data_IF_891999062929
#
_entry.id   IF_891999062929
#
_cell.length_a   1.000
_cell.length_b   1.000
_cell.length_c   1.000
_cell.angle_alpha   90.00
_cell.angle_beta   90.00
_cell.angle_gamma   90.00
#
_symmetry.space_group_name_H-M   'P 1'
#
loop_
_entity.id
_entity.type
_entity.pdbx_description
1 polymer ?
#
# COMPACT_ATOMS: atom_id res chain seq x y z
N UNK A 1 41.58 41.96 15.16
CA UNK A 1 41.89 42.35 13.80
C UNK A 1 42.41 41.14 12.79
N UNK A 2 41.90 40.63 12.31
CA UNK A 2 42.43 40.39 11.03
C UNK A 2 43.72 38.93 11.03
N UNK A 3 43.58 38.14 10.46
CA UNK A 3 42.56 37.11 9.31
C UNK A 3 43.09 35.57 9.32
N UNK A 4 41.91 35.22 9.59
CA UNK A 4 41.95 33.52 9.01
C UNK A 4 42.31 33.46 7.85
N UNK A 5 43.37 32.79 7.35
CA UNK A 5 43.83 32.18 6.07
C UNK A 5 43.02 30.64 6.27
N UNK A 6 42.71 30.02 5.21
CA UNK A 6 42.34 28.81 4.68
C UNK A 6 41.66 28.52 3.38
N UNK A 7 42.72 28.42 2.51
CA UNK A 7 42.75 27.97 1.17
C UNK A 7 43.69 26.80 1.10
N UNK A 8 43.37 25.43 1.07
CA UNK A 8 43.93 24.71 0.15
C UNK A 8 43.12 23.59 -0.32
N UNK A 9 42.94 23.18 -1.53
CA UNK A 9 42.60 22.29 -2.49
C UNK A 9 42.80 20.39 -1.84
N UNK A 10 42.16 19.96 -1.51
CA UNK A 10 42.31 18.42 -2.21
C UNK A 10 41.63 17.70 -3.56
N UNK A 11 42.38 17.03 -4.32
CA UNK A 11 41.98 16.88 -5.66
C UNK A 11 41.14 15.49 -5.04
N UNK A 12 40.13 14.86 -6.27
CA UNK A 12 40.29 13.41 -6.91
C UNK A 12 40.58 12.60 -6.32
N UNK A 13 39.61 11.47 -6.23
CA UNK A 13 39.74 10.51 -6.79
C UNK A 13 38.68 9.86 -7.51
N UNK A 14 38.54 9.59 -9.15
CA UNK A 14 37.64 9.11 -9.65
C UNK A 14 38.51 7.83 -9.93
N UNK A 15 37.07 6.79 -9.77
CA UNK A 15 36.65 5.32 -10.87
C UNK A 15 35.93 4.80 -10.58
N UNK A 16 35.09 4.63 -11.04
CA UNK A 16 33.79 3.87 -11.53
C UNK A 16 33.59 2.55 -10.88
N UNK A 17 32.09 2.46 -10.94
CA UNK A 17 31.73 1.15 -11.29
C UNK A 17 29.92 1.53 -11.12
N UNK A 18 29.65 2.30 -12.47
CA UNK A 18 27.89 2.06 -12.63
C UNK A 18 26.91 2.13 -11.67
N UNK A 19 26.44 3.26 -11.55
CA UNK A 19 25.57 3.91 -11.91
C UNK A 19 24.97 4.71 -13.12
N UNK A 20 24.08 4.22 -13.54
CA UNK A 20 23.47 4.86 -14.66
C UNK A 20 21.97 5.67 -14.27
N UNK A 21 22.82 7.22 -14.04
CA UNK A 21 21.63 8.21 -14.33
C UNK A 21 21.25 8.55 -15.33
N UNK A 22 19.70 8.43 -15.36
CA UNK A 22 18.89 8.65 -16.41
C UNK A 22 19.07 10.23 -16.05
N UNK A 23 19.42 10.88 -16.95
CA UNK A 23 19.44 12.54 -16.86
C UNK A 23 17.97 12.53 -17.85
N UNK A 24 16.69 13.18 -16.88
CA UNK A 24 15.60 13.30 -17.30
C UNK A 24 15.61 14.68 -18.40
N UNK A 25 16.25 14.64 -19.63
CA UNK A 25 15.90 15.18 -20.51
C UNK A 25 16.43 14.85 -21.59
N UNK A 26 15.96 13.66 -22.06
CA UNK A 26 15.80 13.32 -23.36
C UNK A 26 14.73 12.83 -23.92
N UNK A 27 13.63 13.59 -24.89
CA UNK A 27 12.44 13.39 -25.62
C UNK A 27 12.03 11.78 -26.12
N UNK A 28 11.35 11.26 -25.26
CA UNK A 28 11.12 9.70 -25.02
C UNK A 28 10.29 9.16 -26.63
N UNK A 29 10.99 9.46 -27.77
CA UNK A 29 10.44 8.34 -29.01
C UNK A 29 11.05 6.89 -28.31
N UNK A 30 10.38 6.60 -27.44
CA UNK A 30 10.04 5.26 -26.55
C UNK A 30 11.12 4.04 -27.00
N UNK A 31 11.90 3.68 -26.23
CA UNK A 31 12.40 2.37 -26.56
C UNK A 31 11.54 1.13 -26.74
N UNK A 32 10.05 1.20 -26.33
CA UNK A 32 8.83 0.74 -26.93
C UNK A 32 8.57 0.92 -27.95
N UNK A 33 8.55 2.01 -28.73
CA UNK A 33 8.29 2.57 -30.35
C UNK A 33 9.74 1.97 -31.33
N UNK A 34 10.58 2.09 -30.47
CA UNK A 34 11.83 1.80 -31.29
C UNK A 34 11.71 -0.18 -31.61
N UNK A 35 10.96 -0.44 -30.19
CA UNK A 35 11.49 -2.40 -30.29
C UNK A 35 9.92 -2.23 -31.14
N UNK A 36 9.06 -1.45 -31.09
CA UNK A 36 8.02 -2.05 -32.04
C UNK A 36 7.78 -1.38 -33.32
N UNK A 37 8.57 -0.72 -33.87
CA UNK A 37 9.20 -0.02 -34.96
C UNK A 37 9.18 -0.76 -35.99
N UNK A 38 8.90 -1.88 -36.36
CA UNK A 38 9.44 -3.07 -37.20
C UNK A 38 7.79 -3.71 -37.11
N UNK A 39 7.33 -3.80 -36.24
CA UNK A 39 5.50 -4.37 -36.51
C UNK A 39 4.37 -3.82 -36.64
N UNK A 40 3.49 -4.78 -37.46
CA UNK A 40 2.34 -4.02 -37.76
C UNK A 40 1.44 -3.50 -36.44
N UNK A 41 0.83 -2.60 -36.77
CA UNK A 41 -0.38 -1.92 -35.36
C UNK A 41 -0.81 -3.09 -35.09
N UNK A 42 -1.23 -4.41 -35.89
CA UNK A 42 -2.11 -5.51 -35.52
C UNK A 42 -1.11 -6.60 -34.53
N UNK A 43 0.34 -6.86 -34.60
CA UNK A 43 1.00 -7.21 -34.21
C UNK A 43 1.49 -5.83 -33.22
N UNK A 44 1.64 -4.98 -32.89
CA UNK A 44 1.76 -4.21 -31.61
C UNK A 44 0.43 -4.57 -30.78
N UNK A 45 -0.75 -4.67 -31.15
CA UNK A 45 -1.91 -5.29 -30.50
C UNK A 45 -2.23 -6.04 -29.70
N UNK A 46 -1.79 -6.82 -31.01
CA UNK A 46 -1.62 -8.71 -29.55
C UNK A 46 -0.21 -8.59 -28.94
N UNK A 47 0.67 -8.23 -29.21
CA UNK A 47 1.95 -7.72 -28.24
C UNK A 47 1.24 -7.15 -26.86
N UNK A 48 0.94 -6.16 -26.77
CA UNK A 48 0.04 -4.99 -25.80
C UNK A 48 -0.98 -6.06 -25.05
N UNK A 49 -1.71 -6.72 -25.64
CA UNK A 49 -2.90 -7.76 -25.26
C UNK A 49 -2.18 -8.93 -24.19
N UNK A 50 -0.57 -9.29 -24.65
CA UNK A 50 -0.40 -10.39 -24.23
C UNK A 50 0.63 -9.92 -23.42
N UNK A 51 0.45 -8.80 -23.23
CA UNK A 51 1.04 -8.19 -21.59
C UNK A 51 0.12 -7.53 -20.68
N UNK A 52 -0.57 -7.23 -21.35
CA UNK A 52 -1.88 -7.17 -20.08
C UNK A 52 -2.53 -8.08 -19.81
N UNK A 53 -2.77 -9.28 -20.88
CA UNK A 53 -2.90 -10.69 -19.32
C UNK A 53 -2.09 -11.36 -18.83
N UNK A 54 -0.87 -11.17 -19.16
CA UNK A 54 0.44 -11.40 -18.12
C UNK A 54 0.59 -10.68 -16.90
N UNK A 55 0.33 -9.39 -17.26
CA UNK A 55 0.33 -8.56 -15.98
C UNK A 55 -0.83 -8.24 -15.03
N UNK A 56 -1.91 -8.99 -15.58
CA UNK A 56 -3.14 -9.35 -14.68
C UNK A 56 -2.94 -10.65 -14.05
N UNK A 57 -2.43 -11.99 -14.91
CA UNK A 57 -2.39 -13.05 -14.04
C UNK A 57 -1.20 -12.26 -12.89
N UNK A 58 -0.13 -11.72 -13.16
CA UNK A 58 0.39 -11.54 -12.03
C UNK A 58 -0.30 -10.42 -10.75
N UNK A 59 -1.55 -9.81 -11.09
CA UNK A 59 -1.76 -9.01 -10.00
C UNK A 59 -2.93 -9.68 -9.73
N UNK A 60 -3.43 -10.81 -10.12
CA UNK A 60 -4.18 -11.70 -9.67
C UNK A 60 -5.36 -11.34 -9.91
N UNK A 61 -6.00 -10.92 -11.28
CA UNK A 61 -6.84 -10.09 -11.59
C UNK A 61 -7.05 -10.96 -13.08
N UNK A 62 -8.80 -10.84 -12.54
CA UNK A 62 -9.60 -12.00 -13.43
C UNK A 62 -9.70 -10.78 -14.72
N UNK A 63 -10.14 -9.41 -14.91
CA UNK A 63 -9.89 -8.60 -15.64
C UNK A 63 -9.14 -7.32 -15.33
N UNK A 64 -9.27 -6.29 -16.47
CA UNK A 64 -8.86 -5.06 -16.23
C UNK A 64 -9.97 -4.44 -15.45
N UNK A 65 -9.31 -3.86 -14.40
CA UNK A 65 -10.51 -2.69 -13.27
C UNK A 65 -10.46 -1.53 -14.15
N UNK A 66 -11.90 -1.00 -14.15
CA UNK A 66 -12.77 -0.04 -14.52
C UNK A 66 -13.21 1.44 -13.40
N UNK A 67 -12.00 1.95 -12.46
CA UNK A 67 -12.08 2.87 -11.63
C UNK A 67 -13.11 3.84 -12.29
N UNK A 68 -13.88 4.29 -11.24
CA UNK A 68 -14.25 6.15 -10.89
C UNK A 68 -13.32 7.00 -11.66
N UNK A 69 -13.66 7.97 -11.95
CA UNK A 69 -12.74 9.12 -12.58
C UNK A 69 -12.57 9.91 -11.09
N UNK A 70 -13.44 9.75 -9.82
CA UNK A 70 -13.66 11.04 -8.85
C UNK A 70 -12.76 9.58 -7.77
N UNK A 71 -11.34 8.53 -7.67
CA UNK A 71 -11.01 7.88 -6.82
C UNK A 71 -9.90 8.84 -6.26
N UNK A 72 -10.42 8.95 -4.93
CA UNK A 72 -9.20 9.43 -4.27
C UNK A 72 -8.39 8.38 -3.43
N UNK A 73 -7.45 8.37 -3.69
CA UNK A 73 -6.01 7.33 -2.87
C UNK A 73 -5.81 7.44 -2.25
N UNK A 74 -5.62 6.87 -0.79
CA UNK A 74 -5.34 7.40 0.71
C UNK A 74 -3.81 7.70 0.52
N UNK A 75 -3.71 9.01 1.01
CA UNK A 75 -2.22 9.17 1.71
C UNK A 75 -1.39 7.88 1.96
N UNK A 76 -1.95 7.21 2.70
CA UNK A 76 -1.11 6.37 3.24
C UNK A 76 -0.95 5.11 2.81
N UNK A 77 -1.46 4.39 1.19
CA UNK A 77 -1.20 3.88 0.05
C UNK A 77 0.12 4.62 -0.50
N UNK A 78 -0.28 6.16 -1.05
CA UNK A 78 0.63 6.92 -1.52
C UNK A 78 2.46 6.53 -0.49
N UNK A 79 2.28 6.55 0.68
CA UNK A 79 3.25 6.94 1.18
C UNK A 79 4.05 5.61 1.40
N UNK A 80 3.36 4.44 1.75
CA UNK A 80 3.55 3.25 1.89
C UNK A 80 4.32 2.94 0.37
N UNK A 81 3.92 3.09 -0.96
CA UNK A 81 4.89 3.16 -2.07
C UNK A 81 5.96 4.14 -2.18
N UNK A 82 5.87 5.17 -2.07
CA UNK A 82 7.26 5.79 -2.00
C UNK A 82 8.32 5.21 -0.70
N UNK A 83 7.81 4.72 0.59
CA UNK A 83 8.99 3.75 1.16
C UNK A 83 9.53 2.58 0.29
N UNK A 84 8.55 2.08 -0.20
CA UNK A 84 8.92 0.85 -0.67
C UNK A 84 9.78 1.26 -1.92
N UNK A 85 10.14 2.19 -2.64
CA UNK A 85 11.30 2.61 -3.41
C UNK A 85 12.35 3.18 -3.09
N UNK A 86 12.31 4.14 -1.82
CA UNK A 86 13.19 4.77 -1.07
C UNK A 86 14.24 3.70 -0.50
N UNK A 87 12.77 3.02 0.34
CA UNK A 87 13.69 1.80 1.05
C UNK A 87 13.80 0.18 0.25
N UNK A 88 15.34 0.46 -0.19
CA UNK A 88 16.36 -0.92 -0.48
C UNK A 88 15.67 -2.23 -0.42
N UNK A 89 15.02 -2.44 0.33
CA UNK A 89 13.95 -3.99 0.14
C UNK A 89 13.27 -4.15 1.91
N UNK A 90 12.73 -3.49 2.35
CA UNK A 90 11.56 -4.14 3.26
C UNK A 90 11.33 -2.77 3.97
N UNK A 91 10.01 -2.49 3.48
CA UNK A 91 8.84 -1.90 4.12
C UNK A 91 8.77 -2.34 5.86
N UNK A 92 9.19 -1.48 6.76
CA UNK A 92 8.98 -1.13 8.07
C UNK A 92 7.77 -1.24 8.92
N UNK A 93 6.74 -2.49 8.81
CA UNK A 93 5.64 -2.19 9.48
C UNK A 93 5.50 -2.02 11.16
N UNK A 94 4.54 -1.28 11.55
CA UNK A 94 4.37 -1.92 12.79
C UNK A 94 3.75 -3.10 13.31
N UNK A 95 2.96 -3.92 12.80
CA UNK A 95 2.74 -4.71 12.76
C UNK A 95 3.50 -6.07 11.90
N UNK A 96 4.53 -6.73 12.93
CA UNK A 96 5.61 -7.52 12.04
C UNK A 96 4.95 -8.86 11.61
N UNK A 97 3.27 -9.35 11.64
CA UNK A 97 2.61 -10.06 10.79
C UNK A 97 2.55 -9.51 9.39
N UNK A 98 2.45 -7.91 9.05
CA UNK A 98 2.45 -7.94 8.07
C UNK A 98 3.56 -7.66 7.02
N UNK A 99 4.54 -7.80 7.89
CA UNK A 99 6.48 -8.01 6.48
C UNK A 99 5.75 -9.11 5.56
N UNK A 100 5.23 -10.24 5.88
CA UNK A 100 5.34 -11.75 4.55
C UNK A 100 4.36 -11.32 3.64
N UNK A 101 3.61 -10.05 3.46
CA UNK A 101 2.52 -9.40 2.98
C UNK A 101 3.44 -9.16 1.49
N UNK A 102 2.71 -9.18 0.51
CA UNK A 102 3.03 -9.02 -1.41
C UNK A 102 1.94 -8.10 -1.35
N UNK A 103 0.94 -7.90 -0.99
CA UNK A 103 -0.18 -7.22 -1.67
C UNK A 103 -1.02 -6.13 -0.29
N UNK A 104 -0.80 -5.25 -0.49
CA UNK A 104 -1.81 -4.73 0.43
C UNK A 104 -2.86 -3.96 -0.42
N UNK A 105 -4.27 -3.74 0.42
CA UNK A 105 -5.55 -3.19 -0.09
C UNK A 105 -5.66 -2.41 1.17
N UNK A 106 -6.72 -0.91 0.85
CA UNK A 106 -7.73 -0.24 1.13
C UNK A 106 -8.71 -0.21 1.37
N UNK A 107 -9.90 -0.14 1.96
CA UNK A 107 -11.15 -0.27 2.00
C UNK A 107 -11.17 0.65 2.89
N UNK A 108 -12.49 1.67 1.88
CA UNK A 108 -13.49 2.61 2.82
C UNK A 108 -14.44 2.30 2.76
N UNK A 109 -14.89 2.76 4.23
CA UNK A 109 -16.11 2.20 5.34
C UNK A 109 -17.32 2.51 4.24
N UNK A 110 -18.57 2.11 4.54
CA UNK A 110 -20.30 2.77 4.16
C UNK A 110 -20.66 3.02 5.57
N UNK A 111 -21.19 4.02 6.04
CA UNK A 111 -21.82 4.34 7.20
C UNK A 111 -23.14 3.29 6.96
N UNK A 112 -23.62 2.96 8.32
CA UNK A 112 -24.60 2.27 8.82
C UNK A 112 -25.68 3.16 9.89
N UNK A 113 -26.69 3.42 9.62
CA UNK A 113 -27.74 3.90 10.56
C UNK A 113 -27.38 4.01 12.20
N UNK A 114 -27.24 4.63 12.57
CA UNK A 114 -27.57 4.21 14.27
C UNK A 114 -28.82 3.53 14.46
N UNK A 115 -28.51 2.87 15.10
CA UNK A 115 -29.87 1.64 15.80
C UNK A 115 -29.06 1.43 17.44
N UNK A 116 -30.42 1.67 18.01
CA UNK A 116 -29.79 0.97 19.34
C UNK A 116 -28.80 2.33 20.37
N UNK A 117 -28.91 1.78 21.75
CA UNK A 117 -27.53 2.62 21.80
C UNK A 117 -26.37 3.32 21.69
N UNK A 118 -26.10 3.77 20.69
CA UNK A 118 -25.27 4.27 19.81
C UNK A 118 -25.36 5.65 19.75
N UNK A 119 -24.51 6.10 20.83
CA UNK A 119 -24.54 7.79 20.79
C UNK A 119 -23.43 8.57 19.99
N UNK A 120 -24.35 9.33 19.18
CA UNK A 120 -23.53 9.95 17.61
C UNK A 120 -22.18 10.50 18.24
N UNK A 121 -22.01 11.16 19.08
CA UNK A 121 -20.62 11.38 19.66
C UNK A 121 -19.71 10.60 20.08
N UNK A 122 -19.39 9.51 20.51
CA UNK A 122 -18.77 8.47 20.99
C UNK A 122 -18.97 7.22 20.05
N UNK A 123 -20.21 6.64 19.13
CA UNK A 123 -19.91 5.75 18.54
C UNK A 123 -20.39 5.34 17.42
N UNK A 124 -19.46 4.85 16.04
CA UNK A 124 -20.10 5.12 14.80
C UNK A 124 -19.81 3.79 14.41
N UNK A 125 -20.68 3.04 13.57
CA UNK A 125 -20.99 1.63 12.90
C UNK A 125 -20.12 1.75 11.33
N UNK A 126 -19.30 1.05 11.25
CA UNK A 126 -18.82 0.67 9.87
C UNK A 126 -18.66 -0.23 9.20
N UNK A 127 -19.31 -0.86 8.04
CA UNK A 127 -19.00 -1.78 6.74
C UNK A 127 -18.49 -1.75 5.91
N UNK A 128 -17.48 -3.01 5.91
CA UNK A 128 -15.99 -2.74 4.76
C UNK A 128 -16.75 -3.83 3.56
N UNK A 129 -16.58 -3.31 2.17
CA UNK A 129 -16.97 -4.40 1.26
C UNK A 129 -15.14 -4.81 1.24
N UNK A 130 -15.34 -6.40 1.79
CA UNK A 130 -13.90 -7.24 1.26
C UNK A 130 -14.05 -7.87 0.45
N UNK A 131 -15.21 -7.91 -0.38
CA UNK A 131 -15.25 -8.75 -2.11
C UNK A 131 -13.88 -8.60 -2.91
N UNK A 132 -12.66 -7.92 -2.97
CA UNK A 132 -12.06 -7.66 -3.45
C UNK A 132 -10.99 -8.59 -3.01
N UNK A 133 -11.14 -9.09 -2.06
CA UNK A 133 -9.22 -10.40 -1.43
C UNK A 133 -9.93 -11.26 -1.81
N UNK A 134 -8.99 -11.77 -3.45
CA UNK A 134 -8.97 -13.40 -3.76
C UNK A 134 -9.23 -14.30 -3.07
N UNK A 135 -9.87 -15.28 -3.09
CA UNK A 135 -9.65 -16.73 -2.02
C UNK A 135 -8.73 -17.15 -1.82
N UNK A 136 -7.63 -17.30 -2.89
CA UNK A 136 -6.55 -18.11 -3.19
C UNK A 136 -5.16 -16.84 -2.31
N UNK A 137 -5.36 -15.87 -1.82
CA UNK A 137 -4.76 -14.74 -1.29
C UNK A 137 -5.11 -15.41 0.43
N UNK A 138 -3.44 -15.14 1.34
CA UNK A 138 -3.49 -15.85 2.83
C UNK A 138 -3.35 -14.27 3.07
N UNK A 139 -4.60 -13.86 3.87
CA UNK A 139 -4.87 -12.62 4.70
C UNK A 139 -3.34 -12.75 6.01
N UNK A 140 -2.64 -12.03 6.34
CA UNK A 140 -1.79 -12.56 6.91
C UNK A 140 -1.79 -11.04 8.13
N UNK A 141 -2.32 -9.81 7.77
CA UNK A 141 -2.70 -8.88 8.77
C UNK A 141 -3.95 -7.96 8.12
N UNK A 142 -4.97 -7.20 9.36
CA UNK A 142 -5.69 -6.39 8.89
C UNK A 142 -6.03 -5.44 9.99
N UNK A 143 -5.78 -4.32 9.49
CA UNK A 143 -5.68 -3.17 10.54
C UNK A 143 -6.64 -1.76 10.23
N UNK A 144 -7.28 -1.60 11.44
CA UNK A 144 -8.54 -0.56 11.36
C UNK A 144 -7.38 1.14 11.48
N UNK A 145 -7.12 2.48 10.61
CA UNK A 145 -6.82 2.78 10.79
C UNK A 145 -7.40 4.26 10.94
N UNK A 146 -7.08 5.25 12.03
CA UNK A 146 -8.02 5.92 13.03
C UNK A 146 -7.14 7.21 12.73
N UNK A 147 -7.94 8.24 12.16
CA UNK A 147 -7.03 9.99 12.31
C UNK A 147 -7.65 10.03 13.85
N UNK A 148 -6.41 10.67 14.74
CA UNK A 148 -6.74 11.83 15.22
C UNK A 148 -5.90 13.34 15.14
N UNK A 149 -6.96 13.99 15.37
CA UNK A 149 -6.88 15.33 14.92
C UNK A 149 -6.49 16.36 16.14
N UNK A 150 -5.63 17.20 16.01
CA UNK A 150 -4.81 18.24 17.05
C UNK A 150 -6.13 18.98 17.89
N UNK A 151 -5.75 18.90 18.58
CA UNK A 151 -6.88 19.30 19.61
C UNK A 151 -6.75 20.65 20.00
N UNK A 152 -7.73 21.57 19.08
CA UNK A 152 -7.80 22.73 19.00
C UNK A 152 -9.37 23.15 20.15
N UNK A 153 -8.79 23.53 21.24
CA UNK A 153 -9.16 23.99 22.19
C UNK A 153 -9.25 25.54 21.67
N UNK A 154 -10.33 25.52 21.28
CA UNK A 154 -10.72 27.17 21.04
C UNK A 154 -10.64 29.04 22.42
N UNK A 155 -10.37 27.98 23.33
CA UNK A 155 -10.19 28.93 24.22
C UNK A 155 -9.11 28.50 25.04
N UNK A 156 -8.45 29.57 25.36
CA UNK A 156 -7.21 29.75 26.39
C UNK A 156 -6.09 29.04 26.42
N UNK A 157 -4.94 29.68 26.08
CA UNK A 157 -3.97 29.45 25.84
C UNK A 157 -2.75 28.77 27.09
N UNK A 158 -3.21 28.36 28.57
CA UNK A 158 -2.50 27.92 29.64
C UNK A 158 -1.88 26.61 29.82
N UNK A 159 -3.29 25.65 29.29
CA UNK A 159 -2.78 24.44 29.52
C UNK A 159 -3.31 23.61 28.24
N UNK A 160 -2.79 23.11 27.42
CA UNK A 160 -2.72 22.13 26.47
C UNK A 160 -2.93 20.74 27.21
N UNK A 161 -4.31 20.61 27.72
CA UNK A 161 -4.26 18.88 28.62
C UNK A 161 -4.44 17.93 27.07
N UNK A 162 -3.68 16.76 27.92
CA UNK A 162 -3.47 15.89 27.19
C UNK A 162 -4.88 14.96 27.18
N UNK A 163 -5.55 14.74 26.02
CA UNK A 163 -6.44 14.26 25.91
C UNK A 163 -6.51 12.44 26.12
N UNK A 164 -7.08 11.60 26.88
CA UNK A 164 -6.60 10.48 27.27
C UNK A 164 -8.22 9.65 27.14
N UNK A 165 -8.42 8.75 25.85
CA UNK A 165 -9.03 8.17 25.46
C UNK A 165 -8.73 6.92 25.25
N UNK A 166 -9.78 5.60 25.61
CA UNK A 166 -9.85 4.18 24.82
C UNK A 166 -10.32 4.36 23.65
N UNK A 167 -10.21 3.71 22.66
CA UNK A 167 -10.76 3.19 21.63
C UNK A 167 -10.71 2.17 21.76
N UNK A 168 -11.87 1.88 21.64
CA UNK A 168 -12.40 -0.21 21.33
C UNK A 168 -13.27 -0.30 20.23
N UNK A 169 -13.02 -0.97 19.43
CA UNK A 169 -13.74 -1.52 18.32
C UNK A 169 -13.98 -3.18 18.19
N UNK A 170 -15.35 -3.33 18.02
CA UNK A 170 -16.42 -4.23 18.49
C UNK A 170 -16.24 -4.87 16.64
N UNK A 171 -16.26 -6.20 16.74
CA UNK A 171 -17.08 -7.15 15.35
C UNK A 171 -18.77 -7.04 15.73
N UNK A 172 -19.72 -6.90 15.04
CA UNK A 172 -20.98 -6.97 15.05
C UNK A 172 -21.37 -8.17 15.02
N UNK A 173 -21.64 -8.96 15.55
CA UNK A 173 -21.84 -10.78 15.47
C UNK A 173 -23.70 -11.06 15.46
N UNK A 174 -24.32 -10.08 15.00
CA UNK A 174 -25.86 -10.03 15.37
C UNK A 174 -25.97 -8.47 14.64
N UNK A 175 -26.60 -8.29 13.91
CA UNK A 175 -27.04 -6.63 13.30
C UNK A 175 -28.29 -6.56 14.67
N UNK A 176 -28.61 -5.38 15.27
CA UNK A 176 -29.38 -4.81 16.27
C UNK A 176 -30.40 -4.74 15.40
N UNK A 177 -31.76 -3.95 16.19
CA UNK A 177 -32.93 -3.33 15.75
C UNK A 177 -33.26 -2.26 16.13
N UNK A 178 -34.18 -1.42 15.51
CA UNK A 178 -34.82 -0.28 16.41
C UNK A 178 -35.09 -0.41 18.11
N UNK A 179 -35.22 -1.38 18.49
CA UNK A 179 -35.72 -1.79 20.05
C UNK A 179 -34.36 -2.50 20.55
N UNK A 180 -33.45 -3.31 20.30
CA UNK A 180 -32.64 -4.48 20.42
C UNK A 180 -31.07 -4.23 19.70
N UNK A 181 -30.31 -3.75 21.10
CA UNK A 181 -28.70 -3.48 21.01
C UNK A 181 -27.94 -4.77 19.65
N UNK A 182 -27.60 -4.23 19.13
CA UNK A 182 -26.21 -5.46 18.52
C UNK A 182 -25.63 -6.57 19.15
N UNK A 183 -25.56 -7.83 19.19
CA UNK A 183 -24.45 -8.20 19.72
C UNK A 183 -23.41 -8.38 19.22
N UNK A 184 -22.30 -7.63 19.87
CA UNK A 184 -21.30 -7.46 19.56
C UNK A 184 -19.95 -7.81 20.35
N UNK A 185 -18.77 -7.86 19.58
CA UNK A 185 -17.69 -8.79 20.68
C UNK A 185 -16.29 -7.87 19.99
N UNK A 186 -16.03 -7.86 21.45
CA UNK A 186 -14.54 -6.67 21.21
C UNK A 186 -13.06 -7.81 20.30
N UNK A 187 -12.84 -7.09 19.80
CA UNK A 187 -11.43 -6.98 18.84
C UNK A 187 -10.45 -6.77 19.49
N UNK A 188 -10.29 -5.19 19.23
CA UNK A 188 -9.17 -4.53 19.69
C UNK A 188 -9.53 -3.67 20.61
N UNK A 189 -8.65 -2.66 21.62
CA UNK A 189 -8.10 -1.98 22.51
C UNK A 189 -6.99 -1.25 22.09
N UNK A 190 -7.52 0.47 21.96
CA UNK A 190 -6.19 1.34 21.98
C UNK A 190 -6.48 2.11 22.98
N UNK A 191 -5.38 2.52 24.18
CA UNK A 191 -5.49 3.91 24.83
C UNK A 191 -4.09 4.64 24.17
N UNK A 192 -4.85 5.69 23.69
CA UNK A 192 -4.31 6.91 23.06
C UNK A 192 -4.43 8.27 24.02
N UNK A 193 -3.17 8.79 23.34
CA UNK A 193 -2.83 10.50 24.60
C UNK A 193 -2.28 10.98 23.28
N UNK A 194 -3.27 11.75 23.09
CA UNK A 194 -2.95 12.43 22.04
C UNK A 194 -2.48 14.24 21.92
N UNK A 195 -1.56 14.18 21.60
CA UNK A 195 -1.16 15.72 21.58
C UNK A 195 -1.12 16.91 20.60
N UNK A 196 -0.78 15.75 19.02
CA UNK A 196 -0.61 16.71 18.01
C UNK A 196 -1.28 15.53 16.87
N UNK A 197 -1.65 15.83 16.21
CA UNK A 197 -2.34 14.88 14.81
C UNK A 197 -1.49 13.75 14.20
N UNK A 198 -2.24 12.45 14.61
CA UNK A 198 -2.01 11.03 14.92
C UNK A 198 -2.86 10.32 13.92
N UNK A 199 -2.27 9.10 13.47
CA UNK A 199 -3.19 7.79 12.73
C UNK A 199 -2.47 6.92 13.88
N UNK A 200 -3.41 6.23 14.53
CA UNK A 200 -3.86 5.01 15.17
C UNK A 200 -4.02 3.49 14.37
N UNK A 201 -3.51 2.53 14.75
CA UNK A 201 -4.08 1.39 13.79
C UNK A 201 -4.15 0.62 14.96
N UNK A 202 -5.70 -0.41 14.62
CA UNK A 202 -6.44 -1.21 15.57
C UNK A 202 -6.18 -2.25 14.96
N UNK A 203 -6.01 -3.52 15.40
CA UNK A 203 -6.30 -4.95 14.59
C UNK A 203 -7.25 -5.53 14.72
N UNK A 204 -7.80 -5.38 13.41
CA UNK A 204 -9.06 -6.12 13.09
C UNK A 204 -8.78 -7.46 12.22
N UNK A 205 -7.57 -8.12 12.22
CA UNK A 205 -7.59 -9.42 11.29
C UNK A 205 -8.51 -10.58 11.58
N UNK A 206 -8.56 -10.76 12.88
CA UNK A 206 -9.74 -12.12 13.49
C UNK A 206 -11.06 -11.63 12.99
N UNK A 207 -11.44 -10.00 12.79
CA UNK A 207 -12.63 -9.75 12.10
C UNK A 207 -13.04 -10.21 10.50
N UNK A 208 -11.61 -9.39 10.29
CA UNK A 208 -11.81 -9.09 8.63
C UNK A 208 -11.57 -10.98 8.19
N UNK A 209 -10.73 -11.93 8.92
CA UNK A 209 -10.40 -13.45 8.64
C UNK A 209 -11.24 -14.18 8.28
N UNK A 210 -12.69 -13.97 9.28
CA UNK A 210 -13.92 -14.71 9.46
C UNK A 210 -15.31 -13.88 8.49
N UNK A 211 -14.66 -13.03 8.25
CA UNK A 211 -15.63 -12.29 6.64
C UNK A 211 -15.18 -12.82 6.03
N UNK A 212 -14.13 -13.08 5.65
CA UNK A 212 -13.48 -13.77 4.00
C UNK A 212 -14.14 -15.38 3.97
N UNK A 213 -13.87 -16.17 5.41
CA UNK A 213 -14.32 -17.46 5.23
C UNK A 213 -16.06 -17.83 5.12
N UNK A 214 -16.57 -16.66 5.44
CA UNK A 214 -18.49 -16.43 5.45
C UNK A 214 -18.72 -15.21 5.43
N UNK A 215 -18.93 -14.44 4.12
CA UNK A 215 -19.08 -13.49 3.85
C UNK A 215 -20.89 -12.55 4.28
N UNK A 216 -21.32 -13.84 4.65
CA UNK A 216 -22.71 -13.44 5.00
C UNK A 216 -22.85 -13.26 6.21
N UNK A 217 -21.86 -13.11 7.67
CA UNK A 217 -21.77 -12.64 8.03
C UNK A 217 -20.45 -11.02 8.63
N UNK A 218 -20.03 -10.73 7.74
CA UNK A 218 -19.95 -9.41 7.80
C UNK A 218 -21.58 -8.70 8.05
N UNK A 219 -21.25 -7.82 9.27
CA UNK A 219 -22.20 -7.18 9.57
C UNK A 219 -21.89 -5.45 10.03
N UNK A 220 -20.37 -5.54 9.66
CA UNK A 220 -19.21 -4.12 10.16
C UNK A 220 -18.59 -4.46 11.59
N UNK A 221 -17.95 -3.02 11.75
CA UNK A 221 -17.76 -3.86 13.41
C UNK A 221 -18.24 -1.91 14.05
N UNK A 222 -18.24 -1.57 14.81
CA UNK A 222 -19.07 -0.21 16.30
C UNK A 222 -17.57 -0.32 16.73
N UNK A 223 -16.93 1.22 16.40
CA UNK A 223 -15.80 1.86 17.24
C UNK A 223 -16.28 2.71 18.26
N UNK A 224 -16.16 2.43 19.35
CA UNK A 224 -16.58 3.48 20.90
C UNK A 224 -15.16 3.70 21.31
N UNK A 225 -15.64 5.13 21.53
CA UNK A 225 -14.75 5.95 22.38
C UNK A 225 -14.85 6.36 23.39
N UNK A 226 -14.31 5.90 25.03
CA UNK A 226 -14.29 6.33 26.09
C UNK A 226 -13.31 7.35 26.80
N UNK A 227 -13.71 7.42 27.78
CA UNK A 227 -12.73 9.00 28.63
C UNK A 227 -12.09 7.70 29.80
N UNK A 228 -11.05 8.17 30.13
CA UNK A 228 -10.06 7.22 31.31
C UNK A 228 -10.15 7.72 32.45
N UNK A 229 -10.30 9.05 32.10
CA UNK A 229 -10.64 9.51 33.96
C UNK A 229 -11.65 11.12 33.67
N UNK A 230 -12.80 10.68 34.18
CA UNK A 230 -13.42 11.95 34.61
C UNK A 230 -14.78 12.60 34.27
N UNK A 231 -16.18 12.47 34.56
CA UNK A 231 -17.05 13.04 34.36
C UNK A 231 -17.61 13.40 33.22
N UNK A 232 -19.25 12.75 33.16
CA UNK A 232 -19.99 12.42 31.71
C UNK A 232 -19.82 14.29 30.90
N UNK A 233 -19.18 15.13 31.84
CA UNK A 233 -19.48 16.50 31.24
C UNK A 233 -18.53 16.89 30.29
N UNK A 234 -17.49 16.01 29.89
CA UNK A 234 -16.30 16.36 29.07
C UNK A 234 -16.21 15.06 27.99
N UNK A 235 -17.24 14.65 27.20
CA UNK A 235 -17.31 13.66 26.30
C UNK A 235 -17.10 14.73 24.71
N UNK A 236 -15.79 15.62 25.02
CA UNK A 236 -15.74 15.81 23.50
C UNK A 236 -14.47 14.98 22.67
N UNK A 237 -14.92 13.88 21.83
CA UNK A 237 -14.26 13.33 21.14
C UNK A 237 -14.30 13.89 19.81
N UNK A 238 -14.51 14.97 19.26
CA UNK A 238 -14.47 15.63 18.21
C UNK A 238 -12.92 15.45 17.37
N UNK A 239 -11.97 15.39 17.74
CA UNK A 239 -10.48 15.53 18.06
C UNK A 239 -10.59 13.75 16.75
N UNK A 240 -11.27 12.91 17.46
CA UNK A 240 -10.99 11.69 16.83
C UNK A 240 -11.88 11.58 15.69
N UNK A 241 -11.31 11.88 14.28
CA UNK A 241 -12.05 11.61 12.96
C UNK A 241 -12.87 10.22 12.56
N UNK A 242 -13.55 10.33 13.42
CA UNK A 242 -14.99 8.97 12.89
C UNK A 242 -15.98 9.11 12.11
N UNK A 243 -16.26 10.36 11.87
CA UNK A 243 -17.84 10.52 11.03
C UNK A 243 -17.57 12.19 10.48
N UNK A 244 -18.02 12.15 9.10
CA UNK A 244 -17.63 13.53 8.75
C UNK A 244 -18.52 14.88 9.35
N UNK A 245 -17.67 15.96 9.42
CA UNK A 245 -18.01 17.00 9.73
C UNK A 245 -18.93 17.57 8.77
N UNK A 246 -20.82 18.32 9.23
CA UNK A 246 -20.97 19.01 8.16
C UNK A 246 -20.30 20.12 7.75
N UNK A 247 -19.31 21.02 8.97
CA UNK A 247 -18.01 21.95 7.80
C UNK A 247 -17.23 21.54 7.30
N UNK A 248 -16.91 20.35 7.14
CA UNK A 248 -15.92 19.87 6.45
C UNK A 248 -15.77 19.15 5.21
N UNK A 249 -14.94 20.18 4.49
CA UNK A 249 -15.02 19.40 2.49
C UNK A 249 -14.93 18.10 2.55
N UNK A 250 -15.33 18.00 1.34
CA UNK A 250 -14.89 16.45 0.98
C UNK A 250 -13.51 15.80 0.67
N UNK A 251 -12.70 16.80 0.64
CA UNK A 251 -11.29 16.41 0.17
C UNK A 251 -10.76 16.34 1.86
N UNK A 252 -10.89 17.28 2.48
CA UNK A 252 -10.71 16.71 4.14
C UNK A 252 -11.48 15.45 4.58
N UNK A 253 -12.47 15.34 4.78
CA UNK A 253 -12.96 13.77 4.84
C UNK A 253 -12.36 12.61 4.19
N UNK A 254 -11.75 12.54 2.56
CA UNK A 254 -11.52 11.47 2.23
C UNK A 254 -10.11 11.37 2.75
N UNK A 255 -9.47 12.77 3.47
CA UNK A 255 -7.82 12.39 3.66
C UNK A 255 -7.61 11.87 4.94
N UNK A 256 -8.85 12.24 5.46
CA UNK A 256 -8.75 11.82 7.28
C UNK A 256 -9.70 10.77 7.75
N UNK A 257 -10.97 10.06 6.83
CA UNK A 257 -11.58 9.31 7.34
C UNK A 257 -10.90 8.10 7.58
N UNK A 258 -11.90 6.79 8.33
CA UNK A 258 -11.23 5.53 8.59
C UNK A 258 -10.68 4.59 7.70
N UNK A 259 -10.08 3.64 7.61
CA UNK A 259 -9.66 2.90 6.77
C UNK A 259 -9.27 1.69 6.59
N UNK A 260 -9.80 0.88 6.30
CA UNK A 260 -9.48 -0.21 6.35
C UNK A 260 -8.02 -0.92 5.67
N UNK A 261 -6.97 -1.72 6.26
CA UNK A 261 -5.96 -1.73 5.43
C UNK A 261 -5.80 -3.27 5.71
N UNK A 262 -5.39 -3.97 4.80
CA UNK A 262 -5.36 -5.56 4.58
C UNK A 262 -3.96 -5.25 4.12
N UNK A 263 -3.33 -6.63 4.25
CA UNK A 263 -2.23 -7.34 4.09
C UNK A 263 -1.77 -8.53 3.78
N UNK A 264 -1.96 -8.98 2.55
CA UNK A 264 -1.99 -10.93 2.03
C UNK A 264 -0.98 -10.81 1.56
N UNK A 265 -0.97 -12.09 1.13
CA UNK A 265 0.56 -13.08 0.25
C UNK A 265 -0.39 -13.82 -0.90
N UNK A 266 -0.35 -13.54 -2.32
CA UNK A 266 -1.13 -13.90 -3.46
C UNK A 266 -0.31 -15.32 -3.55
N UNK A 267 0.56 -15.82 -2.34
CA UNK A 267 1.59 -16.98 -2.54
C UNK A 267 1.85 -17.45 -4.04
N UNK A 268 2.18 -16.41 -5.01
CA UNK A 268 2.34 -16.79 -6.30
C UNK A 268 4.11 -16.81 -6.37
N UNK A 269 4.62 -16.22 -5.74
CA UNK A 269 6.12 -16.17 -5.30
C UNK A 269 6.98 -17.35 -4.87
N UNK A 270 5.93 -17.55 -4.29
CA UNK A 270 6.72 -19.19 -3.58
C UNK A 270 7.38 -20.02 -4.79
N UNK A 271 6.63 -20.10 -5.86
CA UNK A 271 7.33 -21.31 -7.05
C UNK A 271 8.88 -20.83 -7.79
N UNK A 272 9.33 -19.63 -7.26
CA UNK A 272 10.52 -19.56 -7.47
C UNK A 272 11.82 -18.56 -7.49
N UNK A 273 12.13 -18.88 -5.73
CA UNK A 273 13.53 -18.51 -5.56
C UNK A 273 13.89 -19.65 -6.05
N UNK A 274 14.58 -19.02 -7.45
CA UNK A 274 15.48 -20.15 -8.37
C UNK A 274 16.80 -19.77 -7.37
N UNK A 275 17.10 -21.02 -6.97
CA UNK A 275 18.36 -20.95 -5.91
C UNK A 275 19.18 -21.04 -6.73
N UNK A 276 20.12 -19.98 -6.35
CA UNK A 276 21.18 -19.57 -7.30
C UNK A 276 22.16 -20.31 -6.61
N UNK A 277 22.38 -21.63 -7.13
CA UNK A 277 23.14 -23.14 -6.73
C UNK A 277 24.50 -22.27 -6.66
N UNK A 278 25.07 -21.42 -6.32
CA UNK A 278 26.67 -20.78 -6.23
C UNK A 278 27.72 -21.90 -6.22
N UNK A 279 27.23 -22.73 -5.48
CA UNK A 279 28.72 -23.76 -4.92
C UNK A 279 28.85 -24.85 -6.31
N UNK A 280 27.59 -25.36 -6.94
CA UNK A 280 28.28 -26.57 -8.03
C UNK A 280 29.44 -25.43 -9.04
N UNK A 281 29.51 -24.65 -9.54
CA UNK A 281 30.48 -23.82 -10.40
C UNK A 281 31.49 -23.88 -10.14
N UNK A 282 32.12 -23.94 -8.70
CA UNK A 282 33.85 -23.60 -8.29
C UNK A 282 34.63 -25.09 -8.77
N UNK A 283 33.95 -26.01 -8.98
CA UNK A 283 34.63 -27.16 -9.52
C UNK A 283 34.89 -27.96 -10.72
N UNK A 284 34.02 -26.79 -11.70
CA UNK A 284 34.42 -26.97 -12.92
C UNK A 284 35.16 -25.98 -14.11
N UNK A 285 35.56 -25.11 -13.03
CA UNK A 285 36.56 -23.82 -13.67
C UNK A 285 37.99 -24.40 -13.91
N UNK A 286 38.51 -25.22 -13.11
CA UNK A 286 39.75 -25.73 -13.52
C UNK A 286 39.96 -26.65 -14.34
N UNK A 287 39.52 -27.10 -15.50
CA UNK A 287 39.64 -28.22 -16.53
C UNK A 287 39.69 -27.36 -17.84
N UNK A 288 38.96 -26.22 -18.30
CA UNK A 288 38.66 -25.91 -19.33
C UNK A 288 39.10 -24.60 -20.09
N UNK A 289 40.61 -24.69 -19.44
CA UNK A 289 41.90 -23.52 -19.96
C UNK A 289 42.42 -23.94 -21.47
N UNK A 290 42.28 -24.83 -21.94
CA UNK A 290 43.07 -25.03 -23.42
C UNK A 290 42.39 -25.08 -24.55
N UNK A 291 41.01 -24.64 -24.38
CA UNK A 291 40.32 -24.88 -26.02
C UNK A 291 39.62 -23.37 -25.93
N UNK A 292 40.34 -22.01 -26.01
CA UNK A 292 39.80 -21.09 -26.15
C UNK A 292 40.08 -19.83 -27.17
N UNK A 293 40.57 -20.63 -28.26
CA UNK A 293 40.77 -19.60 -29.39
C UNK A 293 39.73 -20.36 -30.63
N UNK A 294 38.74 -21.19 -30.56
CA UNK A 294 37.82 -21.47 -32.03
C UNK A 294 36.49 -21.45 -31.58
N UNK A 295 36.08 -20.62 -30.43
CA UNK A 295 34.64 -20.43 -29.92
C UNK A 295 34.07 -19.54 -30.06
N UNK A 296 34.64 -18.28 -30.38
CA UNK A 296 34.44 -16.99 -30.24
C UNK A 296 33.19 -16.43 -31.44
N UNK A 297 32.71 -17.71 -32.21
CA UNK A 297 31.15 -17.30 -34.01
C UNK A 297 30.19 -18.19 -33.89
N UNK A 298 30.29 -18.73 -32.99
CA UNK A 298 28.78 -19.42 -32.53
C UNK A 298 28.14 -18.87 -31.42
N UNK A 299 27.78 -18.09 -31.18
CA UNK A 299 26.76 -17.72 -29.94
C UNK A 299 25.74 -16.20 -30.67
N UNK A 300 25.93 -15.92 -31.73
CA UNK A 300 25.22 -14.67 -32.27
C UNK A 300 23.32 -15.24 -33.00
N UNK A 301 23.16 -16.35 -32.13
CA UNK A 301 21.55 -16.82 -32.28
C UNK A 301 21.12 -17.03 -30.82
N UNK A 302 21.67 -16.87 -29.97
CA UNK A 302 21.00 -17.54 -29.00
C UNK A 302 19.82 -16.35 -28.58
N UNK A 303 18.94 -17.43 -27.64
CA UNK A 303 17.61 -16.31 -27.34
C UNK A 303 18.49 -15.57 -25.99
N UNK A 304 18.25 -14.22 -26.02
CA UNK A 304 18.68 -13.09 -25.09
C UNK A 304 17.95 -11.97 -24.77
N UNK A 305 17.83 -12.14 -23.57
CA UNK A 305 16.83 -11.02 -23.30
C UNK A 305 17.24 -9.36 -23.71
N UNK A 306 16.03 -9.18 -24.13
CA UNK A 306 16.44 -7.80 -24.93
C UNK A 306 15.72 -6.61 -23.66
N UNK A 307 16.17 -5.40 -24.00
CA UNK A 307 14.89 -4.64 -23.23
C UNK A 307 14.10 -4.49 -23.77
N UNK A 308 12.83 -4.20 -22.60
CA UNK A 308 11.71 -2.98 -23.59
C UNK A 308 10.80 -3.09 -21.83
N UNK A 309 10.75 -1.57 -22.16
CA UNK A 309 9.92 -0.86 -21.05
C UNK A 309 8.80 -0.16 -21.44
N UNK A 310 7.95 -1.08 -20.49
CA UNK A 310 6.44 -0.47 -20.97
C UNK A 310 5.87 0.91 -19.87
N UNK A 311 5.34 1.79 -21.14
CA UNK A 311 4.93 3.26 -20.35
C UNK A 311 3.29 2.85 -20.39
N UNK A 312 2.74 2.87 -18.91
CA UNK A 312 1.69 3.27 -18.80
C UNK A 312 0.54 4.15 -19.27
N UNK A 313 0.87 4.82 -19.25
CA UNK A 313 0.40 6.14 -20.11
C UNK A 313 0.19 5.86 -21.65
N UNK A 314 1.63 5.33 -22.24
CA UNK A 314 1.25 5.00 -23.53
C UNK A 314 0.51 4.09 -24.09
N UNK A 315 0.56 2.60 -23.43
CA UNK A 315 -0.42 1.67 -23.55
C UNK A 315 -1.84 1.77 -23.05
N UNK A 316 -2.11 2.86 -22.38
CA UNK A 316 -3.53 3.33 -21.90
C UNK A 316 -3.81 2.62 -20.26
N UNK A 317 -2.84 2.16 -19.66
CA UNK A 317 -3.20 1.46 -18.72
C UNK A 317 -3.25 2.74 -17.51
N UNK A 318 -3.17 3.99 -17.61
CA UNK A 318 -2.93 4.99 -16.85
C UNK A 318 -4.41 5.16 -15.84
N UNK A 319 -5.52 4.34 -16.43
CA UNK A 319 -6.57 4.43 -16.03
C UNK A 319 -6.64 3.78 -15.00
N UNK A 320 -6.47 2.48 -14.71
CA UNK A 320 -6.55 1.82 -13.34
C UNK A 320 -4.90 2.02 -12.86
N UNK A 321 -4.15 1.78 -13.26
CA UNK A 321 -2.28 1.90 -12.66
C UNK A 321 -2.00 3.56 -12.14
N UNK A 322 -1.87 3.80 -11.03
CA UNK A 322 -1.47 4.98 -10.98
C UNK A 322 -0.30 5.44 -10.86
N UNK A 323 0.60 4.14 -10.46
CA UNK A 323 2.14 4.24 -9.67
C UNK A 323 2.69 2.77 -9.93
N UNK A 324 4.04 2.66 -10.27
CA UNK A 324 5.11 3.34 -11.36
C UNK A 324 4.30 3.94 -12.15
N UNK A 325 4.49 4.93 -12.85
CA UNK A 325 4.58 5.35 -14.13
C UNK A 325 4.43 4.06 -15.54
N UNK A 326 5.72 3.01 -15.65
CA UNK A 326 5.80 1.94 -16.45
C UNK A 326 6.75 1.05 -15.72
N UNK A 327 7.24 -0.16 -15.99
CA UNK A 327 7.95 -1.26 -15.90
C UNK A 327 8.78 -1.75 -17.17
N UNK A 328 9.62 -2.22 -16.48
CA UNK A 328 10.80 -2.80 -17.45
C UNK A 328 10.32 -4.61 -17.56
N UNK A 329 9.39 -4.25 -18.83
CA UNK A 329 9.07 -5.76 -18.93
C UNK A 329 10.25 -7.19 -19.37
N UNK A 330 11.27 -6.27 -20.58
CA UNK A 330 11.91 -7.14 -21.51
C UNK A 330 11.50 -8.53 -22.27
N UNK A 331 12.04 -9.01 -23.19
CA UNK A 331 11.66 -9.73 -24.06
C UNK A 331 12.61 -10.74 -24.35
N UNK A 332 12.61 -12.25 -24.77
CA UNK A 332 13.65 -13.16 -25.20
C UNK A 332 13.74 -13.34 -26.11
#
# INVERSE_FOLDING_TARGET
MICGFWTFLFLACVLVNGIVTVDSSDTGNSLLDKALSNYNDKEKQNIIQNFESKLLQIFGLKSRPKPSSDIIIPQYMIDLYNQQISASNNLQFANSKAASANTIRSFVHTDKPDSGSCNEDSCVRMEFNISNIPEEEVLTAAELRVFLDKHISANNITRRKILRHKIEVYEIMRPGNTNVDPVTRLVDVKHVKTKNATWVSLDIHPAVLKWRKTPKQNHGIEVRISSSKLSPSFQNFKHVRLRRSVSSSDSEWHSQRPILVTYSNDQIQSRTKRASNKNRNKKKKKKKRKNRKNKKKKFKNGCSRKPLYVDFDKVGWNDWIVAPSGYNAFFL
#
